data_IF_590494187108
#
_entry.id   IF_590494187108
#
_cell.length_a   1.000
_cell.length_b   1.000
_cell.length_c   1.000
_cell.angle_alpha   90.00
_cell.angle_beta   90.00
_cell.angle_gamma   90.00
#
_symmetry.space_group_name_H-M   'P 1'
#
loop_
_entity.id
_entity.type
_entity.pdbx_description
1 polymer ?
#
# COMPACT_ATOMS: atom_id res chain seq x y z
N UNK A 1 7.88 -2.82 -6.36
CA UNK A 1 7.13 -4.01 -5.77
C UNK A 1 6.27 -2.98 -4.73
N UNK A 2 5.45 -3.62 -4.38
CA UNK A 2 4.62 -3.29 -3.42
C UNK A 2 4.36 -4.25 -2.57
N UNK A 3 4.28 -4.38 -1.04
CA UNK A 3 4.53 -5.57 -0.24
C UNK A 3 3.54 -5.05 0.83
N UNK A 4 2.51 -6.03 0.83
CA UNK A 4 1.41 -5.97 2.44
C UNK A 4 1.94 -6.66 3.05
N UNK A 5 1.69 -5.84 4.51
CA UNK A 5 1.86 -7.07 5.24
C UNK A 5 1.21 -6.93 6.63
N UNK A 6 1.21 -8.38 7.28
CA UNK A 6 0.67 -8.93 8.18
C UNK A 6 1.67 -9.50 9.66
N UNK A 7 1.47 -8.38 10.96
CA UNK A 7 1.28 -8.90 11.82
C UNK A 7 1.84 -10.21 12.07
N UNK A 8 2.18 -11.08 13.03
CA UNK A 8 1.85 -12.30 13.68
C UNK A 8 1.10 -12.49 14.26
N UNK A 9 -0.42 -11.86 14.31
CA UNK A 9 -1.75 -11.99 14.46
C UNK A 9 -2.55 -11.95 13.17
N UNK A 10 -2.12 -12.38 11.92
CA UNK A 10 -2.37 -12.04 10.54
C UNK A 10 -2.85 -10.72 10.44
N UNK A 11 -2.89 -9.86 10.67
CA UNK A 11 -3.41 -8.52 10.70
C UNK A 11 -2.64 -7.63 9.68
N UNK A 12 -3.38 -6.99 8.87
CA UNK A 12 -2.95 -6.10 7.87
C UNK A 12 -2.43 -5.04 8.71
N UNK A 13 -0.87 -4.71 9.01
CA UNK A 13 0.05 -3.98 9.74
C UNK A 13 0.71 -2.86 8.62
N UNK A 14 1.23 -3.23 7.63
CA UNK A 14 2.04 -2.21 6.89
C UNK A 14 2.15 -2.28 5.49
N UNK A 15 2.29 -1.27 4.84
CA UNK A 15 2.66 -1.33 3.20
C UNK A 15 3.85 -0.69 2.50
N UNK A 16 4.97 -1.48 2.46
CA UNK A 16 6.33 -0.80 1.65
C UNK A 16 6.30 -0.97 0.18
N UNK A 17 6.34 0.36 -0.89
CA UNK A 17 6.36 0.37 -2.10
C UNK A 17 7.64 1.16 -2.34
N UNK A 18 8.30 0.39 -3.26
CA UNK A 18 9.42 1.02 -3.99
C UNK A 18 9.18 1.04 -5.82
N UNK A 19 10.33 1.46 -6.65
CA UNK A 19 11.05 1.28 -7.74
C UNK A 19 9.75 2.56 -8.60
N UNK A 20 9.35 3.48 -8.06
CA UNK A 20 7.70 3.83 -8.97
C UNK A 20 8.66 5.70 -9.11
N UNK A 21 9.59 5.76 -9.39
CA UNK A 21 10.26 6.93 -8.94
C UNK A 21 10.44 7.85 -10.76
N UNK A 22 9.30 7.57 -11.53
CA UNK A 22 8.72 8.39 -12.33
C UNK A 22 10.63 8.44 -13.89
N UNK A 23 11.29 7.16 -13.76
CA UNK A 23 12.26 7.07 -14.40
C UNK A 23 12.11 6.25 -15.23
N UNK A 24 10.93 5.41 -15.19
CA UNK A 24 10.25 3.88 -16.05
C UNK A 24 9.72 4.95 -17.65
N UNK A 25 9.51 4.32 -18.87
CA UNK A 25 8.95 4.49 -19.91
C UNK A 25 7.44 5.25 -19.80
N UNK A 26 7.00 5.84 -20.47
CA UNK A 26 5.68 7.20 -20.30
C UNK A 26 4.44 5.14 -19.80
N UNK A 27 4.67 4.44 -20.77
CA UNK A 27 3.37 3.25 -20.36
C UNK A 27 3.90 3.06 -18.90
N UNK A 28 4.46 2.96 -18.13
CA UNK A 28 5.07 2.18 -17.14
C UNK A 28 4.92 2.97 -16.03
N UNK A 29 4.76 4.58 -16.08
CA UNK A 29 4.60 5.82 -15.14
C UNK A 29 2.93 5.60 -14.99
N UNK A 30 2.48 5.56 -16.24
CA UNK A 30 0.78 5.33 -16.25
C UNK A 30 0.28 4.57 -15.04
N UNK A 31 1.20 2.80 -15.18
CA UNK A 31 0.74 2.28 -14.48
C UNK A 31 1.21 2.35 -12.81
N UNK A 32 2.24 2.52 -12.74
CA UNK A 32 2.96 3.20 -11.32
C UNK A 32 2.54 4.32 -10.67
N UNK A 33 1.90 5.39 -11.47
CA UNK A 33 0.97 6.67 -11.04
C UNK A 33 -0.31 5.97 -10.30
N UNK A 34 -1.20 4.75 -11.31
CA UNK A 34 -2.31 4.22 -11.14
C UNK A 34 -2.01 3.44 -9.30
N UNK A 35 -1.30 3.18 -9.57
CA UNK A 35 -0.43 2.33 -7.72
C UNK A 35 -0.62 3.14 -7.06
N UNK A 36 0.23 4.02 -6.91
CA UNK A 36 0.67 5.25 -6.13
C UNK A 36 -0.27 5.79 -5.41
N UNK A 37 -1.59 6.09 -6.71
CA UNK A 37 -2.68 7.01 -6.09
C UNK A 37 -3.65 6.10 -5.69
N UNK A 38 -3.72 4.61 -5.67
CA UNK A 38 -4.41 3.86 -4.66
C UNK A 38 -3.85 3.98 -3.12
N UNK A 39 -2.25 3.76 -3.46
CA UNK A 39 -1.70 3.66 -1.70
C UNK A 39 -1.79 5.40 -0.92
N UNK A 40 -1.52 6.13 -1.36
CA UNK A 40 -2.24 7.43 -1.09
C UNK A 40 -3.43 7.88 -0.71
N UNK A 41 -4.41 7.16 -1.79
CA UNK A 41 -6.09 7.09 -0.90
C UNK A 41 -6.18 6.62 0.23
N UNK A 42 -5.41 5.19 0.47
CA UNK A 42 -5.21 4.63 1.58
C UNK A 42 -5.06 5.20 3.07
N UNK A 43 -3.88 6.19 2.44
CA UNK A 43 -2.91 6.87 3.47
C UNK A 43 -3.98 7.98 3.89
N UNK A 44 -4.47 8.54 2.92
CA UNK A 44 -5.56 9.17 3.01
C UNK A 44 -7.03 8.95 3.88
N UNK A 45 -7.57 7.78 3.55
CA UNK A 45 -8.59 7.21 4.27
C UNK A 45 -7.98 6.71 5.88
N UNK A 46 -6.73 6.35 5.93
CA UNK A 46 -6.69 6.27 7.56
C UNK A 46 -6.70 6.99 8.12
N UNK A 47 -5.50 8.65 7.63
CA UNK A 47 -5.53 9.62 8.46
C UNK A 47 -6.58 10.41 8.89
N UNK A 48 -6.95 10.83 7.53
CA UNK A 48 -8.44 11.31 7.39
C UNK A 48 -10.04 11.52 7.76
N UNK A 49 -10.05 9.82 7.42
CA UNK A 49 -11.65 9.35 7.12
C UNK A 49 -11.42 8.72 8.34
N UNK A 50 -10.18 7.57 9.26
CA UNK A 50 -10.65 6.87 10.35
C UNK A 50 -9.65 7.11 11.34
N UNK A 51 -8.93 8.62 11.18
CA UNK A 51 -8.66 9.24 12.30
C UNK A 51 -7.48 8.20 12.82
N UNK A 52 -6.46 7.65 12.09
CA UNK A 52 -5.59 6.70 12.40
C UNK A 52 -4.18 7.58 11.98
N UNK A 53 -3.35 7.47 13.89
CA UNK A 53 -2.06 7.84 13.87
C UNK A 53 -1.45 6.67 12.67
N UNK A 54 -0.93 7.34 10.98
CA UNK A 54 -0.19 6.19 10.60
C UNK A 54 1.30 6.81 10.51
N UNK A 55 2.00 5.94 11.07
CA UNK A 55 3.75 6.35 10.77
C UNK A 55 3.82 6.07 9.24
N UNK A 56 3.78 7.07 8.24
CA UNK A 56 4.43 7.60 6.55
C UNK A 56 5.26 7.94 6.86
N UNK A 57 6.30 6.95 6.13
CA UNK A 57 6.95 7.56 5.23
C UNK A 57 7.24 8.09 3.93
N UNK A 58 7.97 9.07 3.25
CA UNK A 58 7.76 9.67 1.79
C UNK A 58 8.85 10.13 1.11
N UNK A 59 9.72 8.98 0.23
CA UNK A 59 11.17 9.71 -0.17
C UNK A 59 10.65 9.77 -1.74
N UNK A 60 11.57 9.62 -3.12
CA UNK A 60 11.91 9.73 -4.54
C UNK A 60 11.75 8.08 -4.54
N UNK A 61 10.75 7.99 -4.80
CA UNK A 61 10.39 6.55 -5.00
C UNK A 61 9.67 5.10 -4.22
N UNK A 62 9.61 6.13 -3.16
CA UNK A 62 9.45 4.87 -1.90
C UNK A 62 8.24 5.36 -1.01
N UNK A 63 7.30 4.84 -0.47
CA UNK A 63 6.68 4.99 0.15
C UNK A 63 6.38 3.63 1.36
N UNK A 64 6.24 4.27 2.93
CA UNK A 64 6.01 2.76 3.47
C UNK A 64 4.83 3.94 4.59
N UNK A 65 3.90 2.91 5.10
CA UNK A 65 3.30 3.43 5.89
C UNK A 65 2.74 1.95 6.63
N UNK A 66 2.78 2.51 8.43
CA UNK A 66 2.62 1.74 9.38
C UNK A 66 1.30 2.19 10.42
N UNK A 67 0.40 1.46 10.52
CA UNK A 67 -0.44 1.51 11.39
C UNK A 67 -0.58 0.66 12.60
N UNK A 68 -1.05 1.66 13.88
CA UNK A 68 -0.86 0.97 15.53
C UNK A 68 -1.41 -0.10 15.71
N UNK A 69 -0.88 -1.06 16.46
CA UNK A 69 -1.50 -2.11 16.85
C UNK A 69 -3.07 -2.44 17.22
N UNK A 70 -3.28 -1.41 18.21
CA UNK A 70 -4.65 -1.30 18.74
C UNK A 70 -5.36 -0.70 17.49
N UNK A 71 -5.24 -0.55 16.24
CA UNK A 71 -6.11 0.28 15.28
C UNK A 71 -6.67 -0.94 14.50
N UNK A 72 -5.63 -2.18 14.37
CA UNK A 72 -5.68 -3.71 13.44
C UNK A 72 -6.86 -4.25 13.66
N UNK A 73 -7.73 -4.08 14.10
CA UNK A 73 -8.92 -4.73 14.47
C UNK A 73 -10.06 -4.48 13.71
N UNK A 74 -9.89 -2.68 13.91
CA UNK A 74 -10.80 -2.18 13.10
C UNK A 74 -11.45 -2.02 12.27
N UNK A 75 -12.92 -2.48 12.10
CA UNK A 75 -13.54 -3.21 10.62
C UNK A 75 -13.18 -1.58 9.70
N UNK A 76 -13.21 -0.51 9.79
CA UNK A 76 -13.09 0.69 9.15
C UNK A 76 -11.60 0.63 8.66
N UNK A 77 -10.88 0.61 9.19
CA UNK A 77 -9.47 0.41 8.69
C UNK A 77 -9.11 -0.74 8.14
N UNK A 78 -8.95 -2.13 8.23
CA UNK A 78 -9.90 -3.16 7.21
C UNK A 78 -10.16 -2.94 5.98
N UNK A 79 -11.20 -2.06 5.88
CA UNK A 79 -12.17 -2.19 4.72
C UNK A 79 -11.53 -0.85 3.92
N UNK A 80 -10.43 -0.24 4.42
CA UNK A 80 -9.83 0.57 3.74
C UNK A 80 -8.55 -0.06 3.11
N UNK A 81 -7.70 -0.53 4.08
CA UNK A 81 -6.02 -1.09 3.33
C UNK A 81 -6.52 -2.42 3.04
N UNK A 82 -7.71 -3.46 2.91
CA UNK A 82 -7.60 -4.44 2.50
C UNK A 82 -8.08 -4.10 1.03
N UNK A 83 -8.88 -3.55 0.63
CA UNK A 83 -9.48 -2.58 -0.85
C UNK A 83 -8.29 -2.42 -1.34
N UNK A 84 -7.12 -1.48 -0.90
CA UNK A 84 -6.16 -1.33 -1.20
C UNK A 84 -5.17 -2.07 -2.19
N UNK A 85 -5.33 -3.48 -1.07
CA UNK A 85 -4.42 -4.38 -1.26
C UNK A 85 -4.73 -5.06 -2.68
N UNK A 86 -5.98 -5.31 -2.67
CA UNK A 86 -6.71 -6.24 -3.31
C UNK A 86 -7.05 -5.65 -4.74
N UNK A 87 -6.45 -3.72 -4.48
CA UNK A 87 -6.63 -3.22 -6.13
C UNK A 87 -5.27 -3.09 -6.50
N UNK A 88 -4.33 -3.23 -5.83
CA UNK A 88 -2.81 -3.12 -6.26
C UNK A 88 -2.53 -5.11 -6.60
N UNK A 89 -3.29 -5.77 -5.92
CA UNK A 89 -3.23 -7.11 -6.84
C UNK A 89 -3.87 -7.25 -8.11
N UNK A 90 -5.25 -6.60 -8.43
CA UNK A 90 -5.59 -6.38 -9.90
C UNK A 90 -4.73 -5.90 -10.65
N UNK A 91 -4.24 -4.61 -10.49
CA UNK A 91 -3.38 -3.96 -10.99
C UNK A 91 -1.92 -4.73 -11.20
N UNK A 92 -1.32 -5.86 -10.65
CA UNK A 92 0.12 -6.79 -10.52
C UNK A 92 -0.49 -7.81 -11.19
N UNK A 93 -1.53 -8.16 -12.15
CA UNK A 93 -2.07 -9.30 -12.20
C UNK A 93 -2.12 -8.86 -13.86
N UNK A 94 -2.89 -7.84 -14.22
CA UNK A 94 -2.90 -6.75 -15.52
C UNK A 94 -1.61 -6.25 -15.89
N UNK A 95 -0.58 -6.05 -15.61
CA UNK A 95 0.59 -5.28 -15.53
C UNK A 95 1.64 -6.27 -15.02
N UNK A 96 1.42 -7.48 -14.90
CA UNK A 96 3.04 -7.77 -14.13
C UNK A 96 4.17 -7.49 -14.74
N UNK A 97 4.54 -7.20 -15.97
CA UNK A 97 6.07 -6.36 -15.86
C UNK A 97 6.06 -5.34 -15.41
N UNK A 98 5.05 -4.10 -14.64
CA UNK A 98 5.43 -3.12 -14.26
C UNK A 98 5.11 -2.95 -12.89
N UNK A 99 3.86 -3.93 -12.30
CA UNK A 99 3.56 -3.70 -10.99
C UNK A 99 4.14 -4.97 -10.46
N UNK A 100 4.95 -5.24 -9.23
CA UNK A 100 5.46 -6.61 -8.40
C UNK A 100 4.37 -5.96 -6.98
N UNK A 101 3.42 -7.54 -7.14
CA UNK A 101 2.72 -7.22 -5.61
C UNK A 101 3.84 -8.79 -4.93
N UNK A 102 3.72 -8.25 -3.87
CA UNK A 102 3.93 -9.27 -2.51
C UNK A 102 3.11 -9.08 -1.41
N UNK A 103 2.88 -10.16 -0.97
CA UNK A 103 2.36 -10.15 0.64
C UNK A 103 3.23 -11.05 1.77
N UNK A 104 3.52 -10.57 2.65
CA UNK A 104 4.74 -10.79 3.78
C UNK A 104 3.99 -10.59 4.84
N UNK A 105 4.53 -12.02 5.83
CA UNK A 105 4.38 -11.37 7.25
C UNK A 105 5.23 -11.25 8.08
N UNK A 106 5.64 -10.15 9.31
CA UNK A 106 5.82 -9.41 10.57
C UNK A 106 6.63 -10.58 11.23
N UNK A 107 8.05 -10.41 11.43
CA UNK A 107 8.23 -11.36 12.53
C UNK A 107 7.77 -10.82 13.57
#
# INVERSE_FOLDING_TARGET
>A
TVTFRRDSRNRLSSVFADGHAGWADRGEDIVCAAASAILQAALLGLTDVAHVAVDAERTAGRLTMRWPAAERDRSDVNAIVATAELSIESIARDFPKHVHFERATEA
#
